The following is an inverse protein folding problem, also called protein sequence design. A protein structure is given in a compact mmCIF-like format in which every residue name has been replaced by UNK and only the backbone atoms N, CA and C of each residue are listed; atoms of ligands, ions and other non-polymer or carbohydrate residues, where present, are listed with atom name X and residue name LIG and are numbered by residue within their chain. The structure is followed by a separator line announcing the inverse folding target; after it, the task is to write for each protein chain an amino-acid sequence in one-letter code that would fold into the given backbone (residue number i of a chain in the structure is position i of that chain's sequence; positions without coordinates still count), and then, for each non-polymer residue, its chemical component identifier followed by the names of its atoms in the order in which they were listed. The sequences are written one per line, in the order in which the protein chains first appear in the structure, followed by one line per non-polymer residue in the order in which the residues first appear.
data_IF_661416409551
#
_entry.id   IF_661416409551
#
_cell.length_a   1.000
_cell.length_b   1.000
_cell.length_c   1.000
_cell.angle_alpha   90.00
_cell.angle_beta   90.00
_cell.angle_gamma   90.00
#
_symmetry.space_group_name_H-M   'P 1'
#
loop_
_entity.id
_entity.type
_entity.pdbx_description
1 polymer ?
#
# COMPACT_ATOMS: atom_id res chain seq x y z
N UNK A 1 16.80 -15.49 6.83
CA UNK A 1 16.12 -15.56 5.60
C UNK A 1 14.79 -16.68 5.74
N UNK A 2 14.10 -15.95 6.32
CA UNK A 2 12.55 -17.05 6.67
C UNK A 2 11.76 -16.17 7.13
N UNK A 3 11.15 -14.72 6.55
CA UNK A 3 10.13 -13.71 6.71
C UNK A 3 9.25 -13.79 5.86
N UNK A 4 9.63 -13.76 4.13
CA UNK A 4 8.91 -13.16 3.04
C UNK A 4 7.84 -14.38 2.76
N UNK A 5 8.11 -15.63 3.42
CA UNK A 5 6.94 -16.95 2.99
C UNK A 5 5.99 -17.09 3.34
N UNK A 6 5.23 -16.00 4.05
CA UNK A 6 4.22 -15.95 4.86
C UNK A 6 3.09 -14.83 4.06
N UNK A 7 3.03 -13.93 3.12
CA UNK A 7 2.09 -13.55 2.41
C UNK A 7 1.81 -13.82 0.98
N UNK A 8 1.85 -14.83 0.77
CA UNK A 8 1.54 -15.55 -0.53
C UNK A 8 -0.19 -16.37 -0.80
N UNK A 9 -0.88 -16.51 0.34
CA UNK A 9 -1.99 -17.14 0.48
C UNK A 9 -3.23 -16.64 0.59
N UNK A 10 -3.51 -14.90 0.23
CA UNK A 10 -4.52 -14.10 0.51
C UNK A 10 -4.43 -13.36 -0.94
N UNK A 11 -3.80 -13.77 -2.12
CA UNK A 11 -4.22 -12.72 -3.03
C UNK A 11 -4.86 -13.37 -3.92
N UNK A 12 -5.65 -14.69 -4.03
CA UNK A 12 -6.59 -15.12 -4.79
C UNK A 12 -8.17 -15.03 -4.57
N UNK A 13 -8.35 -14.13 -3.03
CA UNK A 13 -9.75 -14.06 -2.71
C UNK A 13 -9.97 -12.59 -3.02
N UNK A 14 -11.72 -12.62 -3.99
CA UNK A 14 -11.24 -11.12 -4.75
C UNK A 14 -12.01 -10.22 -3.39
N UNK A 15 -12.54 -9.36 -3.71
CA UNK A 15 -12.64 -8.14 -2.87
C UNK A 15 -13.59 -8.37 -1.58
N UNK A 16 -14.80 -9.03 -2.71
CA UNK A 16 -15.88 -9.40 -1.68
C UNK A 16 -15.80 -10.63 -0.67
N UNK A 17 -14.24 -11.28 -0.59
CA UNK A 17 -13.80 -12.35 0.30
C UNK A 17 -14.23 -11.50 2.03
N UNK A 18 -13.23 -10.40 1.81
CA UNK A 18 -13.48 -9.98 3.13
C UNK A 18 -14.90 -9.74 3.90
N UNK A 19 -15.52 -9.75 3.33
CA UNK A 19 -17.20 -9.46 3.35
C UNK A 19 -17.67 -10.97 3.74
N UNK A 20 -17.12 -12.20 3.70
CA UNK A 20 -17.61 -13.36 3.78
C UNK A 20 -18.02 -13.65 5.48
N UNK A 21 -17.11 -13.62 5.90
CA UNK A 21 -17.28 -13.16 7.33
C UNK A 21 -17.90 -12.58 7.96
N UNK A 22 -19.03 -11.41 7.39
CA UNK A 22 -19.57 -11.17 7.85
C UNK A 22 -20.96 -11.81 7.43
N UNK A 23 -20.85 -12.11 6.52
CA UNK A 23 -22.54 -12.64 5.74
C UNK A 23 -22.63 -14.21 6.78
N UNK A 24 -21.54 -14.81 7.09
CA UNK A 24 -21.53 -16.17 7.63
C UNK A 24 -21.82 -15.64 9.08
N UNK A 25 -21.87 -14.43 9.49
CA UNK A 25 -21.50 -14.60 10.85
C UNK A 25 -23.52 -14.18 11.45
N UNK A 26 -23.91 -13.21 10.36
CA UNK A 26 -25.50 -12.76 10.20
C UNK A 26 -25.72 -14.38 9.77
N UNK A 27 -25.97 -15.13 9.32
CA UNK A 27 -26.67 -16.20 8.89
C UNK A 27 -26.65 -17.45 10.21
N UNK A 28 -25.82 -17.67 10.94
CA UNK A 28 -24.74 -17.81 12.07
C UNK A 28 -25.59 -17.17 13.18
N UNK A 29 -26.03 -16.13 13.31
CA UNK A 29 -27.07 -15.51 14.29
C UNK A 29 -28.15 -15.71 14.05
N UNK A 30 -28.63 -16.08 12.99
CA UNK A 30 -30.03 -15.95 12.75
C UNK A 30 -29.93 -17.71 13.24
N UNK A 31 -29.37 -18.18 12.76
CA UNK A 31 -29.39 -20.02 13.38
C UNK A 31 -29.60 -20.09 14.67
N UNK A 32 -29.22 -19.23 15.27
CA UNK A 32 -28.37 -19.00 17.03
C UNK A 32 -29.85 -18.39 17.55
N UNK A 33 -30.82 -17.73 17.17
CA UNK A 33 -31.90 -16.76 17.57
C UNK A 33 -32.59 -18.25 17.80
N UNK A 34 -32.79 -18.58 16.25
CA UNK A 34 -33.46 -20.14 15.87
C UNK A 34 -33.43 -20.99 16.77
N UNK A 35 -32.21 -21.66 17.35
CA UNK A 35 -32.05 -22.30 18.47
C UNK A 35 -32.34 -21.99 19.95
N UNK A 36 -32.81 -20.26 20.16
CA UNK A 36 -33.05 -19.83 21.20
C UNK A 36 -32.01 -20.04 22.50
N UNK A 37 -30.77 -19.16 21.77
CA UNK A 37 -29.59 -19.25 22.18
C UNK A 37 -29.44 -18.37 23.72
N UNK A 38 -30.04 -17.44 23.36
CA UNK A 38 -30.19 -16.29 24.46
C UNK A 38 -30.73 -16.76 25.97
N UNK A 39 -31.46 -17.42 25.68
CA UNK A 39 -32.27 -18.37 26.87
C UNK A 39 -31.33 -19.27 27.79
N UNK A 40 -30.76 -20.44 26.81
CA UNK A 40 -30.04 -21.46 27.30
C UNK A 40 -28.17 -21.31 27.17
N UNK A 41 -27.57 -20.08 26.85
CA UNK A 41 -26.32 -19.72 26.84
C UNK A 41 -26.07 -18.59 27.50
N UNK A 42 -26.72 -18.04 27.52
CA UNK A 42 -26.33 -16.31 27.69
C UNK A 42 -27.30 -16.06 29.08
N UNK A 43 -27.74 -16.69 29.18
CA UNK A 43 -28.67 -16.60 31.02
C UNK A 43 -27.57 -17.63 31.74
N UNK A 44 -27.18 -18.34 31.15
CA UNK A 44 -26.23 -19.21 31.96
C UNK A 44 -25.15 -18.65 32.52
N UNK A 45 -24.29 -18.33 31.45
CA UNK A 45 -23.05 -17.72 31.54
C UNK A 45 -23.31 -16.26 31.86
N UNK A 46 -24.47 -15.15 32.01
CA UNK A 46 -24.50 -13.91 32.45
C UNK A 46 -23.66 -12.70 31.06
N UNK A 47 -23.81 -13.37 30.13
CA UNK A 47 -23.31 -12.86 28.79
C UNK A 47 -24.12 -11.67 28.47
N UNK A 48 -23.62 -10.38 27.32
CA UNK A 48 -24.52 -10.11 26.82
C UNK A 48 -25.07 -10.78 25.37
N UNK A 49 -26.11 -10.26 24.65
CA UNK A 49 -26.16 -10.89 23.53
C UNK A 49 -25.45 -10.44 22.13
N UNK A 50 -24.86 -11.37 21.55
CA UNK A 50 -23.93 -11.24 20.26
C UNK A 50 -24.49 -10.18 19.59
N UNK A 51 -23.62 -9.19 19.00
CA UNK A 51 -23.77 -8.22 18.08
C UNK A 51 -23.51 -9.30 16.92
N UNK A 52 -24.08 -8.89 15.31
CA UNK A 52 -24.04 -9.37 14.28
C UNK A 52 -22.76 -9.09 13.44
N UNK A 53 -21.43 -8.84 14.47
CA UNK A 53 -20.48 -8.92 13.97
C UNK A 53 -19.37 -9.73 14.46
N UNK A 54 -20.02 -10.09 15.70
CA UNK A 54 -19.02 -10.62 16.81
C UNK A 54 -17.81 -11.42 16.81
N UNK A 55 -17.79 -12.55 16.13
CA UNK A 55 -17.26 -13.05 15.31
C UNK A 55 -16.14 -12.62 14.16
N UNK A 56 -16.70 -11.73 13.42
CA UNK A 56 -16.31 -11.12 12.02
C UNK A 56 -14.77 -9.99 12.18
N UNK A 57 -15.45 -9.45 13.73
CA UNK A 57 -14.61 -9.02 14.06
C UNK A 57 -13.51 -8.75 15.17
N UNK A 58 -12.21 -8.92 15.31
CA UNK A 58 -11.29 -8.71 16.59
C UNK A 58 -12.14 -7.71 17.66
N UNK A 59 -12.56 -8.26 18.63
CA UNK A 59 -13.12 -7.28 19.86
C UNK A 59 -12.33 -7.37 21.18
N UNK A 60 -12.19 -8.43 21.97
CA UNK A 60 -11.53 -9.51 22.52
C UNK A 60 -11.21 -11.08 22.53
N UNK A 61 -10.07 -11.06 22.03
CA UNK A 61 -9.58 -12.60 21.76
C UNK A 61 -9.74 -13.68 22.69
N UNK A 62 -9.57 -13.44 24.15
CA UNK A 62 -9.93 -14.46 24.82
C UNK A 62 -11.43 -14.55 25.41
N UNK A 63 -12.15 -13.18 25.65
CA UNK A 63 -13.56 -13.68 25.42
C UNK A 63 -14.35 -13.96 24.18
N UNK A 64 -13.92 -13.87 23.21
CA UNK A 64 -14.57 -14.12 21.98
C UNK A 64 -14.10 -15.82 21.88
N UNK A 65 -12.71 -16.29 22.48
CA UNK A 65 -12.15 -17.98 21.96
C UNK A 65 -13.09 -18.75 23.13
N UNK A 66 -13.79 -17.99 24.38
CA UNK A 66 -14.28 -18.82 25.72
C UNK A 66 -16.17 -18.77 25.26
N UNK A 67 -16.04 -17.54 24.16
CA UNK A 67 -17.98 -17.75 23.80
C UNK A 67 -17.73 -18.50 22.78
N UNK A 68 -16.72 -18.12 21.83
CA UNK A 68 -16.66 -20.02 21.04
C UNK A 68 -16.58 -20.92 21.61
N UNK A 69 -16.12 -21.52 22.29
CA UNK A 69 -15.70 -22.94 22.92
C UNK A 69 -17.35 -23.01 23.74
N UNK A 70 -17.54 -21.81 24.35
CA UNK A 70 -19.20 -22.32 24.92
C UNK A 70 -19.99 -22.56 24.16
N UNK A 71 -20.59 -21.65 22.92
CA UNK A 71 -21.24 -21.81 21.89
C UNK A 71 -21.04 -23.10 21.43
N UNK A 72 -19.57 -23.80 21.52
CA UNK A 72 -19.52 -25.22 20.39
C UNK A 72 -19.90 -26.09 20.85
N UNK A 73 -19.68 -26.10 22.37
CA UNK A 73 -20.18 -27.42 23.45
C UNK A 73 -21.66 -27.22 23.35
N UNK A 74 -22.22 -25.86 23.55
CA UNK A 74 -23.77 -26.42 23.43
C UNK A 74 -24.74 -26.87 22.13
N UNK A 75 -23.99 -26.07 21.12
CA UNK A 75 -24.40 -26.97 20.00
C UNK A 75 -24.45 -28.43 20.05
N UNK A 76 -22.99 -29.26 20.18
CA UNK A 76 -22.64 -30.46 20.16
C UNK A 76 -23.71 -31.08 20.87
N UNK A 77 -23.85 -30.62 22.24
CA UNK A 77 -24.68 -31.40 23.34
C UNK A 77 -26.00 -31.14 22.62
N UNK A 78 -26.60 -30.31 22.13
CA UNK A 78 -27.80 -30.12 21.51
C UNK A 78 -27.91 -30.88 20.18
N UNK A 79 -26.68 -31.29 19.42
CA UNK A 79 -27.08 -32.42 18.83
C UNK A 79 -27.22 -33.29 18.81
N UNK A 80 -26.66 -33.62 20.11
CA UNK A 80 -27.27 -35.00 21.04
C UNK A 80 -25.63 -35.55 21.21
N UNK A 81 -24.78 -35.36 20.86
CA UNK A 81 -23.43 -35.88 21.29
C UNK A 81 -22.87 -35.27 23.09
N UNK A 82 -22.28 -35.85 23.53
CA UNK A 82 -22.20 -35.51 24.50
C UNK A 82 -20.78 -34.91 25.00
N UNK A 83 -20.42 -33.15 25.24
CA UNK A 83 -19.54 -32.74 25.71
C UNK A 83 -19.64 -31.55 26.86
N UNK A 84 -18.26 -31.67 27.47
CA UNK A 84 -18.05 -31.49 28.62
C UNK A 84 -17.65 -29.38 28.21
N UNK A 85 -18.70 -29.23 29.12
CA UNK A 85 -18.09 -27.99 28.78
C UNK A 85 -16.91 -27.12 29.33
N UNK A 86 -15.88 -26.40 28.38
CA UNK A 86 -14.38 -25.91 28.45
C UNK A 86 -14.62 -25.63 29.82
N UNK A 87 -13.28 -25.46 30.56
CA UNK A 87 -13.11 -24.96 31.97
C UNK A 87 -12.35 -24.00 31.66
N UNK A 88 -11.74 -22.73 32.22
CA UNK A 88 -11.00 -21.60 31.93
C UNK A 88 -9.60 -22.03 32.28
N UNK A 89 -9.50 -23.64 32.89
CA UNK A 89 -8.20 -23.64 33.05
C UNK A 89 -7.36 -25.15 32.25
N UNK A 90 -8.98 -25.54 31.23
CA UNK A 90 -8.45 -26.56 30.01
C UNK A 90 -7.33 -26.10 29.27
N UNK A 91 -6.69 -26.82 28.22
CA UNK A 91 -5.62 -26.20 27.24
C UNK A 91 -6.52 -26.17 26.01
N UNK A 92 -6.51 -24.87 25.90
CA UNK A 92 -6.70 -24.14 24.60
C UNK A 92 -7.11 -25.15 23.15
N UNK A 93 -5.44 -25.85 23.13
CA UNK A 93 -5.51 -26.75 21.43
C UNK A 93 -6.08 -27.99 21.64
N UNK A 94 -6.07 -28.51 23.18
CA UNK A 94 -7.14 -29.80 23.70
C UNK A 94 -8.89 -29.51 23.05
N UNK A 95 -9.15 -28.38 23.90
CA UNK A 95 -10.20 -28.24 23.24
C UNK A 95 -11.01 -27.69 22.11
N UNK A 96 -9.70 -27.36 21.38
CA UNK A 96 -9.99 -26.93 20.00
C UNK A 96 -9.86 -28.80 19.11
N UNK A 97 -9.10 -29.26 19.45
CA UNK A 97 -8.68 -30.78 19.19
C UNK A 97 -9.76 -31.17 19.10
N UNK A 98 -10.73 -31.63 20.32
CA UNK A 98 -12.15 -32.50 20.40
C UNK A 98 -12.78 -31.88 19.82
N UNK A 99 -13.29 -30.02 19.38
CA UNK A 99 -14.11 -29.41 18.94
C UNK A 99 -14.30 -29.73 17.27
N UNK A 100 -13.15 -30.29 16.73
CA UNK A 100 -12.98 -30.35 15.76
C UNK A 100 -12.69 -31.87 15.16
N UNK A 101 -12.58 -33.09 16.26
CA UNK A 101 -13.04 -34.58 16.18
C UNK A 101 -14.62 -34.42 16.10
N UNK A 102 -15.22 -33.72 16.84
CA UNK A 102 -16.92 -34.07 17.09
C UNK A 102 -17.39 -33.39 15.82
N UNK A 103 -16.95 -32.14 14.77
CA UNK A 103 -17.23 -31.83 13.48
C UNK A 103 -16.84 -32.74 12.80
N UNK A 104 -15.78 -33.31 12.52
CA UNK A 104 -15.42 -34.61 12.06
C UNK A 104 -16.32 -35.69 11.87
N UNK A 105 -17.05 -35.95 13.12
CA UNK A 105 -18.09 -37.01 13.51
C UNK A 105 -18.92 -36.93 12.85
N UNK A 106 -19.53 -35.67 12.30
CA UNK A 106 -20.53 -35.26 11.88
C UNK A 106 -20.04 -34.93 10.23
N UNK A 107 -19.45 -35.10 9.69
CA UNK A 107 -18.63 -35.56 8.11
C UNK A 107 -18.53 -34.32 7.45
N UNK A 108 -18.22 -32.97 8.69
CA UNK A 108 -17.35 -31.99 7.80
C UNK A 108 -15.94 -32.27 7.95
N UNK A 109 -15.24 -31.61 6.68
CA UNK A 109 -14.12 -31.60 6.28
C UNK A 109 -13.59 -30.25 7.40
N UNK A 110 -11.87 -29.92 7.59
CA UNK A 110 -11.68 -29.37 8.29
C UNK A 110 -10.17 -28.95 7.96
N UNK A 111 -10.04 -28.02 6.65
CA UNK A 111 -8.85 -28.18 5.86
C UNK A 111 -7.78 -26.12 6.48
N UNK A 112 -8.25 -26.34 8.05
CA UNK A 112 -7.28 -25.00 8.27
C UNK A 112 -6.45 -25.61 9.57
N UNK A 113 -5.88 -24.77 9.83
CA UNK A 113 -4.78 -24.90 10.97
C UNK A 113 -5.25 -24.63 12.63
N UNK A 114 -5.63 -25.13 13.32
CA UNK A 114 -6.22 -25.19 14.89
C UNK A 114 -5.70 -23.63 15.44
N UNK A 115 -4.92 -23.55 14.45
CA UNK A 115 -4.16 -21.36 15.09
C UNK A 115 -5.60 -20.80 15.13
N UNK A 116 -6.22 -20.92 13.46
CA UNK A 116 -7.01 -19.86 13.34
C UNK A 116 -7.81 -19.39 14.72
N UNK A 117 -8.41 -20.45 14.81
CA UNK A 117 -9.46 -21.11 15.84
C UNK A 117 -9.22 -20.17 17.34
N UNK A 118 -7.89 -20.58 17.50
CA UNK A 118 -7.40 -20.05 18.83
C UNK A 118 -7.55 -18.48 18.98
N UNK A 119 -8.02 -17.64 17.94
CA UNK A 119 -8.08 -16.22 17.73
C UNK A 119 -9.45 -16.25 18.40
N UNK A 120 -10.17 -16.79 18.37
CA UNK A 120 -11.34 -16.67 18.72
C UNK A 120 -12.70 -15.58 17.42
N UNK A 121 -11.56 -15.27 16.97
CA UNK A 121 -12.94 -14.84 15.68
C UNK A 121 -12.05 -14.89 14.60
N UNK A 122 -13.28 -14.96 13.21
CA UNK A 122 -13.24 -15.08 11.54
C UNK A 122 -13.74 -15.83 11.01
N UNK A 123 -13.41 -15.39 9.78
CA UNK A 123 -14.17 -16.92 9.07
C UNK A 123 -14.36 -18.38 9.55
N UNK A 124 -13.08 -18.71 10.04
CA UNK A 124 -13.10 -20.03 10.30
C UNK A 124 -13.98 -20.19 11.38
N UNK A 125 -13.51 -19.16 12.41
CA UNK A 125 -14.70 -19.67 13.53
C UNK A 125 -16.26 -19.63 13.61
N UNK A 126 -16.81 -18.92 12.49
CA UNK A 126 -17.85 -18.77 12.33
C UNK A 126 -18.07 -20.10 11.32
N UNK A 127 -17.71 -20.46 10.47
CA UNK A 127 -17.59 -21.74 9.92
C UNK A 127 -18.40 -23.11 10.78
N UNK A 128 -17.15 -22.99 11.75
CA UNK A 128 -17.23 -24.20 12.55
C UNK A 128 -18.69 -24.16 13.61
N UNK A 129 -18.86 -23.24 13.79
CA UNK A 129 -20.63 -23.00 14.52
C UNK A 129 -21.59 -23.01 13.56
N UNK A 130 -21.52 -22.44 12.50
CA UNK A 130 -22.66 -22.37 11.40
C UNK A 130 -22.67 -24.14 11.10
N UNK A 131 -21.91 -25.26 10.73
CA UNK A 131 -21.83 -26.58 10.69
C UNK A 131 -22.50 -26.93 11.69
N UNK A 132 -22.41 -26.91 12.42
CA UNK A 132 -22.62 -27.15 14.37
C UNK A 132 -24.13 -27.12 14.35
N UNK A 133 -24.60 -25.67 14.02
CA UNK A 133 -26.42 -24.74 14.03
C UNK A 133 -26.96 -25.46 13.21
N UNK A 134 -26.28 -26.09 12.16
CA UNK A 134 -26.98 -26.79 10.73
C UNK A 134 -27.11 -28.04 11.15
N UNK A 135 -26.36 -28.82 12.03
CA UNK A 135 -26.60 -29.94 12.57
C UNK A 135 -27.32 -30.39 13.59
N UNK A 136 -27.67 -29.23 14.68
CA UNK A 136 -28.68 -28.74 15.08
C UNK A 136 -30.21 -28.73 14.62
N UNK A 137 -29.60 -28.00 13.77
CA UNK A 137 -31.21 -27.78 13.43
C UNK A 137 -32.08 -29.03 12.18
N UNK A 138 -31.40 -29.45 11.86
CA UNK A 138 -31.77 -30.64 11.45
C UNK A 138 -31.91 -31.20 12.45
N UNK A 139 -31.35 -32.35 13.81
CA UNK A 139 -31.66 -32.76 14.53
C UNK A 139 -33.13 -32.52 15.23
N UNK A 140 -32.94 -31.11 15.18
CA UNK A 140 -34.15 -30.92 15.78
C UNK A 140 -35.69 -30.78 14.74
N UNK A 141 -35.61 -31.16 13.38
CA UNK A 141 -36.52 -31.21 12.12
C UNK A 141 -37.12 -29.79 12.26
N UNK A 142 -36.13 -28.97 12.23
CA UNK A 142 -36.97 -27.71 12.20
C UNK A 142 -37.46 -27.34 10.77
N UNK A 143 -38.51 -26.55 10.68
CA UNK A 143 -39.57 -25.95 9.83
C UNK A 143 -39.84 -24.46 9.81
N UNK A 144 -39.58 -23.64 8.75
CA UNK A 144 -39.95 -22.30 8.67
C UNK A 144 -41.25 -22.58 9.18
N UNK A 145 -42.01 -21.97 9.54
CA UNK A 145 -43.25 -21.92 10.01
C UNK A 145 -43.88 -20.36 8.95
N UNK A 146 -45.51 -21.08 8.74
CA UNK A 146 -46.01 -19.70 7.68
C UNK A 146 -45.90 -17.96 8.45
N UNK A 147 -45.66 -17.11 7.83
CA UNK A 147 -45.84 -15.55 7.95
C UNK A 147 -47.31 -15.54 8.91
N UNK A 148 -47.43 -15.49 10.03
CA UNK A 148 -48.75 -14.42 10.82
C UNK A 148 -48.34 -13.65 10.39
N UNK A 149 -49.16 -12.67 9.85
CA UNK A 149 -49.31 -10.89 10.08
C UNK A 149 -49.71 -10.44 10.93
N UNK A 150 -48.46 -9.68 12.30
CA UNK A 150 -49.62 -9.23 13.15
C UNK A 150 -50.49 -8.26 12.44
N UNK A 151 -51.46 -8.52 13.18
CA UNK A 151 -52.43 -7.29 12.88
C UNK A 151 -52.44 -6.03 13.81
N UNK A 152 -51.81 -5.19 12.93
CA UNK A 152 -51.10 -3.99 13.41
C UNK A 152 -52.12 -3.18 14.58
N UNK A 153 -51.82 -3.25 15.71
CA UNK A 153 -52.62 -2.64 17.03
C UNK A 153 -51.49 -1.33 16.98
N UNK A 154 -52.55 -0.24 16.33
CA UNK A 154 -52.70 1.08 16.15
C UNK A 154 -51.57 1.58 17.43
N UNK A 155 -50.44 1.71 17.42
CA UNK A 155 -49.38 2.95 17.89
C UNK A 155 -50.14 4.53 17.76
N UNK A 156 -50.76 4.78 18.63
CA UNK A 156 -50.96 6.20 18.15
C UNK A 156 -49.65 7.14 17.88
N UNK A 157 -49.50 7.50 16.79
CA UNK A 157 -49.04 8.28 16.11
C UNK A 157 -49.51 9.64 16.73
N UNK A 158 -48.95 9.93 17.46
CA UNK A 158 -49.23 12.06 17.64
C UNK A 158 -48.86 12.45 16.52
N UNK A 159 -48.94 12.68 15.27
CA UNK A 159 -49.03 13.27 14.23
C UNK A 159 -49.23 14.64 14.53
N UNK A 160 -48.57 15.62 15.00
CA UNK A 160 -48.62 16.84 15.35
C UNK A 160 -49.12 17.54 13.65
N UNK A 161 -50.10 17.90 13.75
CA UNK A 161 -50.75 18.20 12.53
C UNK A 161 -50.20 19.98 12.23
N UNK A 162 -49.35 19.43 10.80
CA UNK A 162 -48.70 20.28 10.21
C UNK A 162 -49.56 20.69 8.71
N UNK A 163 -50.65 21.84 9.95
CA UNK A 163 -51.89 22.29 8.39
C UNK A 163 -51.44 24.09 8.72
N UNK A 164 -50.46 24.00 7.99
CA UNK A 164 -49.89 25.04 7.40
C UNK A 164 -50.15 25.91 6.39
N UNK A 165 -51.61 25.87 6.17
CA UNK A 165 -52.32 26.72 5.55
C UNK A 165 -54.00 27.38 5.96
N UNK A 166 -53.50 28.43 6.99
CA UNK A 166 -53.98 29.46 7.43
C UNK A 166 -54.12 30.30 6.92
N UNK A 167 -55.73 30.30 5.77
CA UNK A 167 -55.96 31.61 5.08
C UNK A 167 -56.47 32.38 6.25
N UNK A 168 -55.33 33.93 6.14
CA UNK A 168 -55.53 35.14 7.10
C UNK A 168 -57.62 34.99 7.18
N UNK A 169 -57.90 35.02 6.33
CA UNK A 169 -59.49 35.79 6.43
C UNK A 169 -60.39 34.60 7.07
N UNK A 170 -60.25 33.53 7.59
CA UNK A 170 -61.01 32.85 8.58
C UNK A 170 -60.78 33.24 10.11
N UNK A 171 -59.16 33.61 10.33
CA UNK A 171 -59.15 33.78 11.67
C UNK A 171 -60.25 35.05 12.45
N UNK A 172 -60.10 36.26 11.50
CA UNK A 172 -61.24 37.30 12.08
C UNK A 172 -62.66 36.87 11.93
N UNK A 173 -62.87 35.72 11.32
CA UNK A 173 -64.48 35.17 10.98
C UNK A 173 -64.26 34.44 12.72
N UNK A 174 -62.88 33.65 12.82
CA UNK A 174 -63.05 32.69 13.94
C UNK A 174 -63.25 33.47 15.40
N UNK A 175 -62.44 34.17 15.28
CA UNK A 175 -62.46 34.93 16.82
C UNK A 175 -63.81 35.53 16.83
N UNK A 176 -64.89 35.85 16.16
CA UNK A 176 -65.47 36.37 16.28
C UNK A 176 -66.88 35.77 17.04
N UNK A 177 -66.63 33.97 16.52
CA UNK A 177 -67.71 33.18 16.84
C UNK A 177 -67.24 32.57 18.00
N UNK A 178 -66.38 32.29 18.70
CA UNK A 178 -65.75 31.52 19.60
C UNK A 178 -66.08 31.82 21.07
N UNK A 179 -67.13 33.33 21.14
CA UNK A 179 -67.50 33.76 22.42
C UNK A 179 -69.05 32.98 22.71
N UNK A 180 -69.28 31.78 22.04
CA UNK A 180 -70.96 31.33 22.28
C UNK A 180 -70.29 29.67 22.73
N UNK A 181 -69.67 29.48 24.17
CA UNK A 181 -70.32 28.20 25.33
C UNK A 181 -71.73 27.81 24.75
N UNK A 182 -71.75 26.73 24.75
CA UNK A 182 -72.47 25.71 25.16
C UNK A 182 -72.58 24.42 24.91
N UNK A 183 -72.22 23.38 25.59
CA UNK A 183 -72.40 22.02 25.64
C UNK A 183 -72.63 21.10 24.88
N UNK A 184 -71.78 20.08 25.31
CA UNK A 184 -71.69 18.93 25.39
C UNK A 184 -72.14 17.71 25.27
N UNK A 185 -71.35 17.16 24.31
CA UNK A 185 -71.49 15.24 24.21
C UNK A 185 -72.85 14.77 24.10
N UNK A 186 -73.28 14.50 22.40
CA UNK A 186 -74.35 13.37 22.35
C UNK A 186 -72.81 12.57 21.76
N UNK A 187 -72.47 12.01 22.54
CA UNK A 187 -71.92 10.26 22.73
C UNK A 187 -72.53 9.56 23.01
N UNK A 188 -72.83 8.84 21.43
CA UNK A 188 -73.64 7.30 21.36
C UNK A 188 -72.79 6.12 21.95
N UNK A 189 -73.01 6.04 23.10
CA UNK A 189 -72.48 4.38 23.80
C UNK A 189 -72.27 3.24 22.68
N UNK A 190 -71.92 2.79 22.35
CA UNK A 190 -71.14 1.55 21.22
C UNK A 190 -72.06 0.31 22.52
N UNK A 191 -71.55 0.37 23.28
CA UNK A 191 -72.04 -0.90 24.23
C UNK A 191 -73.71 -1.14 23.87
N UNK A 192 -74.69 0.08 23.78
CA UNK A 192 -76.53 -0.27 23.54
C UNK A 192 -76.41 -1.19 22.20
N UNK A 193 -75.46 -1.33 21.37
CA UNK A 193 -76.03 -1.35 19.81
C UNK A 193 -75.53 -2.91 20.07
N UNK A 194 -74.51 -3.47 20.50
CA UNK A 194 -73.73 -4.59 20.51
C UNK A 194 -74.74 -6.05 21.72
N UNK A 195 -75.70 -5.01 22.38
CA UNK A 195 -76.36 -5.48 23.52
C UNK A 195 -77.75 -6.27 22.76
N UNK A 196 -77.96 -4.65 21.58
CA UNK A 196 -79.03 -5.38 20.54
C UNK A 196 -79.35 -6.52 19.97
N UNK A 197 -77.46 -6.55 19.11
CA UNK A 197 -77.94 -7.45 18.34
C UNK A 197 -77.56 -9.05 18.55
N UNK A 198 -77.06 -9.14 20.36
CA UNK A 198 -76.67 -10.51 21.28
C UNK A 198 -78.49 -10.82 21.14
N UNK A 199 -79.43 -9.96 21.43
CA UNK A 199 -81.31 -10.41 21.68
C UNK A 199 -81.36 -10.65 20.74
N UNK A 200 -81.09 -10.89 19.46
CA UNK A 200 -81.78 -11.13 17.88
C UNK A 200 -81.11 -12.38 17.44
N UNK A 201 -79.82 -13.07 18.53
CA UNK A 201 -79.46 -14.39 18.01
C UNK A 201 -80.02 -15.51 18.54
N UNK A 202 -80.92 -15.37 19.27
CA UNK A 202 -81.66 -16.73 20.73
C UNK A 202 -83.26 -16.75 19.77
N UNK A 203 -83.74 -16.58 18.50
CA UNK A 203 -85.16 -16.91 17.98
C UNK A 203 -84.49 -18.17 16.84
N UNK A 204 -84.49 -19.58 17.02
CA UNK A 204 -84.32 -20.50 16.09
C UNK A 204 -85.35 -20.64 15.23
N UNK A 205 -84.72 -20.77 13.89
CA UNK A 205 -85.20 -21.43 12.96
C UNK A 205 -86.27 -22.17 12.97
N UNK A 206 -87.35 -21.24 12.19
CA UNK A 206 -89.06 -22.27 11.55
C UNK A 206 -88.85 -21.59 10.50
N UNK A 207 -88.64 -22.30 9.43
CA UNK A 207 -88.88 -23.04 8.06
C UNK A 207 -89.42 -21.47 7.54
N UNK A 208 -89.05 -21.00 5.57
CA UNK A 208 -88.99 -20.60 5.09
C UNK A 208 -90.25 -20.77 4.23
N UNK A 209 -91.39 -19.65 5.06
CA UNK A 209 -93.04 -19.45 4.38
C UNK A 209 -92.51 -18.76 3.33
N UNK A 210 -92.86 -18.98 2.44
CA UNK A 210 -93.52 -18.29 0.95
C UNK A 210 -93.09 -17.23 0.40
N UNK A 211 -92.89 -16.89 -0.83
CA UNK A 211 -92.71 -16.21 -1.64
C UNK A 211 -93.41 -14.54 -1.01
N UNK A 212 -93.22 -13.77 -0.48
CA UNK A 212 -93.28 -12.63 -0.44
C UNK A 212 -93.50 -11.92 -1.71
N UNK A 213 -95.26 -11.81 -1.98
CA UNK A 213 -95.69 -11.33 -3.58
C UNK A 213 -96.06 -9.81 -3.01
N UNK A 214 -94.80 -8.74 -3.61
CA UNK A 214 -95.08 -7.54 -3.31
C UNK A 214 -96.74 -6.96 -3.78
N UNK A 215 -97.68 -6.70 -3.42
CA UNK A 215 -98.93 -5.99 -3.27
C UNK A 215 -99.15 -4.75 -3.17
N UNK A 216 -97.76 -3.94 -3.48
CA UNK A 216 -97.53 -2.67 -2.77
C UNK A 216 -97.61 -1.78 -3.75
N UNK A 217 -98.51 -0.36 -3.05
CA UNK A 217 -99.02 0.45 -4.93
C UNK A 217 -97.84 1.24 -5.47
N UNK A 218 -96.88 1.65 -6.29
CA UNK A 218 -96.22 2.08 -6.15
C UNK A 218 -96.25 3.65 -6.66
N UNK A 219 -97.40 4.38 -6.25
CA UNK A 219 -97.31 5.55 -5.84
C UNK A 219 -96.93 5.36 -3.68
N UNK A 220 -97.74 4.41 -3.38
CA UNK A 220 -97.07 4.53 -1.85
C UNK A 220 -95.67 4.09 -1.60
N UNK A 221 -95.10 3.54 -2.52
CA UNK A 221 -93.65 3.22 -2.66
C UNK A 221 -92.85 4.56 -2.99
N UNK A 222 -93.16 5.40 -3.51
CA UNK A 222 -92.74 6.28 -4.21
C UNK A 222 -92.68 7.07 -3.08
N UNK A 223 -93.87 7.67 -1.96
CA UNK A 223 -93.84 8.30 -1.57
C UNK A 223 -93.04 8.21 -0.20
N UNK A 224 -92.98 6.77 0.25
CA UNK A 224 -92.18 5.48 1.43
C UNK A 224 -90.62 5.93 0.87
N UNK A 225 -90.05 5.77 -0.32
CA UNK A 225 -88.87 6.12 -0.82
C UNK A 225 -88.34 8.05 -0.70
N UNK A 226 -89.06 8.86 -0.77
CA UNK A 226 -89.19 9.91 -0.80
C UNK A 226 -88.79 10.27 1.02
N UNK A 227 -90.16 9.59 1.75
CA UNK A 227 -89.96 9.44 3.31
C UNK A 227 -88.35 8.69 3.85
N UNK A 228 -87.99 7.71 3.04
CA UNK A 228 -86.47 7.37 3.32
C UNK A 228 -85.42 7.78 2.72
N UNK A 229 -85.21 8.64 1.39
CA UNK A 229 -84.81 9.14 0.71
C UNK A 229 -83.32 10.18 1.93
N UNK A 230 -83.96 11.22 2.59
CA UNK A 230 -82.78 11.40 3.93
C UNK A 230 -81.94 10.07 4.51
N UNK A 231 -82.49 9.18 5.14
CA UNK A 231 -81.96 7.84 5.58
C UNK A 231 -81.17 6.81 4.66
N UNK A 232 -81.38 7.25 3.40
CA UNK A 232 -80.67 6.34 1.83
C UNK A 232 -79.62 7.67 1.69
N UNK A 233 -78.96 8.54 2.02
CA UNK A 233 -78.14 9.45 2.02
C UNK A 233 -77.23 8.52 2.72
N UNK A 234 -76.69 7.80 1.67
CA UNK A 234 -75.23 7.33 2.66
C UNK A 234 -73.72 8.41 2.68
N UNK A 235 -74.42 9.54 3.95
CA UNK A 235 -72.68 10.04 3.93
C UNK A 235 -71.60 9.10 4.45
N UNK A 236 -71.07 8.46 3.57
CA UNK A 236 -69.59 8.08 3.58
C UNK A 236 -68.88 9.17 4.42
N UNK A 237 -68.62 8.97 6.08
CA UNK A 237 -67.37 10.05 6.80
C UNK A 237 -66.80 8.94 6.07
N UNK A 238 -65.81 9.98 5.74
CA UNK A 238 -64.01 10.15 5.74
C UNK A 238 -63.51 9.70 7.01
N UNK A 239 -63.84 8.62 7.11
CA UNK A 239 -63.08 7.86 8.30
C UNK A 239 -61.24 7.74 7.66
N UNK A 240 -60.12 7.87 8.63
CA UNK A 240 -59.10 7.78 8.39
C UNK A 240 -58.64 6.58 8.09
N UNK A 241 -59.35 5.72 9.25
CA UNK A 241 -59.54 4.51 8.76
C UNK A 241 -60.07 3.62 7.25
N UNK A 242 -60.60 4.35 6.78
CA UNK A 242 -60.93 3.82 5.66
C UNK A 242 -59.94 3.48 4.53
N UNK A 243 -59.84 2.09 4.31
CA UNK A 243 -58.05 1.89 3.61
C UNK A 243 -58.24 2.14 2.26
N UNK A 244 -59.39 2.61 1.53
CA UNK A 244 -59.72 3.42 0.68
C UNK A 244 -58.99 4.76 0.61
N UNK A 245 -58.84 5.64 1.51
CA UNK A 245 -58.14 6.47 1.84
C UNK A 245 -56.68 6.15 1.36
N UNK A 246 -56.28 5.15 2.40
CA UNK A 246 -54.97 4.55 2.22
C UNK A 246 -54.34 4.16 0.95
N UNK A 247 -55.41 3.25 0.18
CA UNK A 247 -55.43 3.11 -1.35
C UNK A 247 -54.82 4.46 -2.38
N UNK A 248 -55.69 5.27 -1.95
CA UNK A 248 -55.26 6.70 -2.70
C UNK A 248 -54.32 7.80 -2.58
N UNK A 249 -54.31 7.20 -0.98
CA UNK A 249 -53.03 8.24 -0.72
C UNK A 249 -51.00 7.16 -1.17
N UNK A 250 -51.91 6.03 -1.27
CA UNK A 250 -50.15 5.04 -2.04
C UNK A 250 -50.52 5.52 -3.59
N UNK A 251 -51.69 5.52 -3.91
CA UNK A 251 -51.57 6.23 -5.37
C UNK A 251 -50.97 7.61 -5.85
N UNK A 252 -50.93 8.46 -4.73
CA UNK A 252 -50.84 9.76 -5.03
C UNK A 252 -49.24 9.54 -4.33
N UNK A 253 -48.87 9.11 -3.03
CA UNK A 253 -47.39 9.01 -3.28
C UNK A 253 -46.37 7.78 -4.27
N UNK A 254 -46.96 7.35 -4.89
CA UNK A 254 -46.38 6.39 -6.35
C UNK A 254 -46.50 7.46 -7.34
N UNK A 255 -47.72 8.44 -7.55
CA UNK A 255 -47.08 8.98 -8.69
C UNK A 255 -46.15 10.45 -8.16
N UNK A 256 -46.42 11.07 -7.18
CA UNK A 256 -45.44 11.91 -6.72
C UNK A 256 -43.72 11.07 -6.66
N UNK A 257 -43.73 9.88 -6.38
CA UNK A 257 -42.24 9.26 -6.60
C UNK A 257 -42.23 9.20 -8.07
N UNK A 258 -42.90 9.04 -9.11
CA UNK A 258 -42.76 8.50 -10.46
C UNK A 258 -42.05 10.29 -10.95
N UNK A 259 -42.75 11.27 -10.57
CA UNK A 259 -42.32 12.40 -10.97
C UNK A 259 -41.58 12.78 -10.58
N UNK A 260 -41.15 12.90 -9.39
CA UNK A 260 -39.46 12.86 -8.70
C UNK A 260 -38.43 12.54 -9.40
N UNK A 261 -38.99 11.10 -9.61
CA UNK A 261 -37.88 10.03 -10.43
C UNK A 261 -37.80 10.51 -11.63
N UNK A 262 -38.75 11.24 -12.52
CA UNK A 262 -38.11 11.57 -13.80
C UNK A 262 -37.31 12.91 -13.63
N UNK A 263 -37.69 13.63 -12.70
CA UNK A 263 -37.30 15.12 -12.73
C UNK A 263 -35.52 14.77 -12.13
N UNK A 264 -35.69 13.92 -11.21
CA UNK A 264 -33.96 13.50 -10.35
C UNK A 264 -33.15 12.88 -11.75
N UNK A 265 -33.59 11.47 -12.45
CA UNK A 265 -33.17 11.20 -13.69
C UNK A 265 -32.56 12.52 -14.47
N UNK A 266 -33.57 13.28 -15.33
CA UNK A 266 -33.21 14.14 -15.95
C UNK A 266 -32.06 15.23 -15.50
N UNK A 267 -31.93 15.42 -14.04
CA UNK A 267 -30.78 16.49 -13.18
C UNK A 267 -29.71 15.21 -13.62
N UNK A 268 -29.70 14.18 -13.47
CA UNK A 268 -28.65 13.29 -13.80
C UNK A 268 -28.13 12.64 -15.55
N UNK A 269 -29.01 12.79 -15.98
CA UNK A 269 -28.43 12.43 -17.26
C UNK A 269 -28.15 14.49 -17.80
N UNK A 270 -28.31 15.33 -17.13
CA UNK A 270 -27.06 16.73 -17.54
C UNK A 270 -26.10 16.60 -17.15
N UNK A 271 -25.95 16.41 -15.93
CA UNK A 271 -24.73 16.50 -15.11
C UNK A 271 -23.82 15.06 -15.90
N UNK A 272 -24.23 13.81 -16.24
CA UNK A 272 -23.95 12.93 -17.17
C UNK A 272 -23.39 13.45 -18.28
N UNK A 273 -23.65 14.71 -19.08
CA UNK A 273 -23.53 15.13 -20.34
C UNK A 273 -22.28 16.42 -20.00
N UNK A 274 -22.49 16.92 -18.69
CA UNK A 274 -21.15 18.06 -18.35
C UNK A 274 -20.59 17.51 -18.31
N UNK A 275 -20.14 16.50 -17.20
CA UNK A 275 -18.75 15.69 -17.22
C UNK A 275 -18.55 14.98 -18.53
N UNK A 276 -19.35 14.63 -19.42
CA UNK A 276 -18.55 14.47 -20.61
C UNK A 276 -18.13 15.28 -21.29
N UNK A 277 -18.70 16.38 -21.35
CA UNK A 277 -18.30 17.31 -22.04
C UNK A 277 -16.97 18.30 -21.54
N UNK A 278 -16.87 18.31 -20.23
CA UNK A 278 -15.89 18.40 -19.47
C UNK A 278 -14.56 17.48 -19.91
N UNK A 279 -14.62 16.49 -19.83
CA UNK A 279 -13.82 15.21 -20.41
C UNK A 279 -13.03 15.09 -21.52
N UNK A 280 -14.16 15.45 -22.30
CA UNK A 280 -13.38 15.20 -24.23
C UNK A 280 -12.99 17.04 -23.95
N UNK A 281 -13.00 17.89 -23.11
CA UNK A 281 -12.40 19.27 -23.01
C UNK A 281 -11.14 19.01 -22.52
N UNK A 282 -10.93 17.90 -21.33
CA UNK A 282 -9.40 17.75 -21.06
C UNK A 282 -8.85 17.15 -21.41
N UNK A 283 -9.36 15.88 -22.63
CA UNK A 283 -8.88 14.93 -23.47
C UNK A 283 -8.36 15.80 -24.40
N UNK A 284 -9.04 17.02 -24.84
CA UNK A 284 -8.41 17.59 -26.62
C UNK A 284 -7.53 18.87 -25.56
N UNK A 285 -7.26 18.78 -24.58
CA UNK A 285 -5.97 19.89 -24.05
C UNK A 285 -5.34 19.46 -24.16
N UNK A 286 -5.33 18.23 -23.19
CA UNK A 286 -4.21 17.22 -23.06
C UNK A 286 -3.38 16.90 -24.13
N UNK A 287 -4.25 16.35 -25.36
CA UNK A 287 -3.67 15.80 -27.12
C UNK A 287 -3.04 17.09 -27.13
N UNK A 288 -3.56 18.46 -27.04
CA UNK A 288 -3.07 19.78 -27.40
C UNK A 288 -1.82 19.96 -26.67
N UNK A 289 -1.49 19.91 -25.29
CA UNK A 289 -0.40 20.02 -24.58
C UNK A 289 0.80 19.27 -25.13
N UNK A 290 0.05 17.97 -25.39
CA UNK A 290 1.37 16.88 -25.59
C UNK A 290 1.87 17.11 -26.87
N UNK A 291 1.10 17.44 -27.94
CA UNK A 291 1.46 17.71 -28.82
C UNK A 291 2.84 18.93 -28.97
N UNK A 292 2.03 19.96 -28.41
CA UNK A 292 3.40 21.19 -28.22
C UNK A 292 4.25 20.67 -27.48
N UNK A 293 4.25 19.54 -26.31
CA UNK A 293 5.67 19.55 -25.31
C UNK A 293 6.15 18.65 -26.34
N UNK A 294 6.00 17.46 -27.08
CA UNK A 294 6.66 16.82 -27.75
C UNK A 294 7.87 17.30 -28.32
N UNK A 295 7.50 18.37 -29.37
CA UNK A 295 8.89 18.98 -30.20
C UNK A 295 9.60 19.66 -29.17
N UNK A 296 9.49 19.97 -28.22
CA UNK A 296 9.95 20.51 -26.75
C UNK A 296 11.04 19.69 -26.09
N UNK A 297 10.61 18.70 -25.60
CA UNK A 297 10.98 17.41 -25.23
C UNK A 297 11.84 16.73 -26.36
N UNK A 298 12.01 16.77 -27.64
CA UNK A 298 12.77 16.06 -28.21
C UNK A 298 13.85 17.03 -28.64
N UNK A 299 13.60 18.15 -29.14
CA UNK A 299 14.69 19.51 -28.80
C UNK A 299 15.85 19.54 -27.53
N UNK A 300 14.87 19.62 -26.30
CA UNK A 300 15.85 19.25 -25.51
C UNK A 300 16.68 17.93 -25.29
N UNK A 301 15.88 16.65 -25.37
CA UNK A 301 17.10 15.60 -25.84
C UNK A 301 18.11 15.66 -26.94
N UNK A 302 17.67 16.38 -28.46
CA UNK A 302 18.92 16.68 -29.10
C UNK A 302 20.12 17.97 -28.64
N UNK A 303 19.23 18.38 -28.25
CA UNK A 303 20.96 19.68 -26.80
C UNK A 303 21.17 19.14 -26.32
N UNK A 304 20.79 17.39 -25.01
CA UNK A 304 21.34 17.38 -24.11
C UNK A 304 22.48 16.10 -25.21
N UNK A 305 21.94 15.49 -25.83
CA UNK A 305 22.97 14.97 -26.69
C UNK A 305 23.57 15.70 -27.37
N UNK A 306 23.65 16.78 -27.78
CA UNK A 306 24.90 17.36 -28.35
C UNK A 306 25.73 18.36 -27.16
N UNK A 307 25.25 18.19 -25.75
CA UNK A 307 25.95 18.64 -25.15
C UNK A 307 26.73 17.69 -24.46
N UNK A 308 26.33 16.07 -24.21
CA UNK A 308 27.21 15.26 -23.71
C UNK A 308 28.40 14.84 -24.67
N UNK A 309 28.14 15.21 -26.35
CA UNK A 309 29.10 15.27 -26.75
C UNK A 309 30.05 16.20 -27.02
N UNK A 310 29.72 17.22 -27.29
CA UNK A 310 30.59 18.63 -26.63
C UNK A 310 31.45 18.05 -25.28
N UNK A 311 31.19 18.02 -24.68
CA UNK A 311 31.30 17.58 -23.07
C UNK A 311 32.46 16.36 -23.13
N UNK A 312 32.76 15.45 -24.13
CA UNK A 312 33.30 13.92 -24.22
C UNK A 312 34.65 14.45 -25.56
N UNK A 313 34.09 15.48 -26.42
CA UNK A 313 35.17 16.05 -27.10
C UNK A 313 36.11 16.99 -26.23
N UNK A 314 35.31 17.56 -25.18
CA UNK A 314 36.16 18.53 -24.46
C UNK A 314 37.22 17.85 -23.50
N UNK A 315 36.73 16.89 -22.92
CA UNK A 315 36.98 15.76 -22.12
C UNK A 315 38.59 15.42 -22.91
N UNK A 316 38.26 14.56 -24.46
CA UNK A 316 39.42 13.74 -24.87
C UNK A 316 40.68 14.79 -25.12
N UNK A 317 39.94 16.18 -25.88
CA UNK A 317 40.85 17.22 -26.04
C UNK A 317 41.90 17.77 -24.72
N UNK A 318 41.13 18.06 -23.32
CA UNK A 318 41.78 18.10 -22.49
C UNK A 318 42.90 17.34 -21.95
N UNK A 319 42.44 15.95 -21.80
CA UNK A 319 43.67 14.72 -21.65
C UNK A 319 44.44 14.66 -23.05
N UNK A 320 44.47 15.04 -23.85
CA UNK A 320 45.15 15.05 -24.77
C UNK A 320 46.41 16.37 -24.70
N UNK A 321 45.61 17.50 -24.05
CA UNK A 321 46.54 18.58 -24.36
C UNK A 321 47.13 18.69 -23.02
N UNK A 322 47.17 17.49 -21.93
CA UNK A 322 47.53 17.48 -20.69
C UNK A 322 48.68 16.57 -20.67
N UNK A 323 48.76 15.50 -21.77
CA UNK A 323 49.81 14.35 -21.99
C UNK A 323 50.56 15.35 -23.05
N UNK A 324 50.53 15.91 -24.07
CA UNK A 324 50.97 16.52 -25.25
C UNK A 324 52.24 17.69 -23.82
N UNK A 325 51.37 18.32 -22.48
CA UNK A 325 52.45 19.12 -21.90
C UNK A 325 53.45 18.12 -21.49
N UNK A 326 52.64 16.94 -20.77
CA UNK A 326 53.91 16.22 -19.82
C UNK A 326 54.77 15.68 -20.78
N UNK A 327 54.75 15.31 -22.28
CA UNK A 327 55.97 14.53 -22.81
C UNK A 327 56.49 16.37 -23.56
N UNK A 328 55.81 17.30 -23.60
CA UNK A 328 56.48 18.63 -23.80
C UNK A 328 57.99 19.24 -22.36
N UNK A 329 57.29 19.24 -21.75
CA UNK A 329 58.19 18.89 -20.13
C UNK A 329 59.03 17.73 -20.34
N UNK A 330 59.05 16.56 -20.58
CA UNK A 330 60.17 15.91 -20.66
C UNK A 330 61.35 15.90 -21.72
N UNK A 331 60.27 16.15 -22.92
CA UNK A 331 61.95 17.02 -24.22
C UNK A 331 62.55 18.20 -23.83
N UNK A 332 61.67 19.18 -23.23
CA UNK A 332 62.53 20.23 -22.28
C UNK A 332 63.54 19.66 -21.42
N UNK A 333 63.57 19.04 -20.82
CA UNK A 333 64.15 18.42 -19.48
C UNK A 333 65.75 18.01 -20.52
N UNK A 334 65.15 16.82 -21.30
CA UNK A 334 65.96 16.38 -21.63
C UNK A 334 67.12 17.18 -22.40
N UNK A 335 66.13 18.13 -23.66
CA UNK A 335 66.96 19.31 -24.00
C UNK A 335 67.99 19.70 -23.38
N UNK A 336 67.61 20.60 -21.75
CA UNK A 336 68.17 21.04 -21.21
C UNK A 336 69.39 20.23 -20.26
N UNK A 337 69.53 18.90 -20.19
CA UNK A 337 70.64 18.09 -19.90
C UNK A 337 71.35 17.86 -21.17
N UNK A 338 70.97 17.41 -22.44
CA UNK A 338 71.56 17.66 -23.46
C UNK A 338 72.25 18.95 -23.65
N UNK A 339 72.19 20.37 -23.54
CA UNK A 339 72.60 21.26 -23.32
C UNK A 339 73.70 22.02 -22.45
N UNK A 340 73.63 21.19 -21.40
CA UNK A 340 74.53 21.54 -20.17
C UNK A 340 75.50 20.14 -20.31
N UNK A 341 75.25 19.12 -20.92
CA UNK A 341 76.49 17.94 -21.49
C UNK A 341 77.18 18.87 -22.89
N UNK A 342 76.78 19.57 -23.68
CA UNK A 342 77.10 20.30 -24.63
C UNK A 342 78.17 21.19 -23.99
N UNK A 343 77.92 22.00 -22.92
CA UNK A 343 78.26 23.66 -22.19
C UNK A 343 79.27 22.22 -21.95
N UNK A 344 79.45 21.56 -21.24
CA UNK A 344 80.65 20.83 -20.56
C UNK A 344 81.71 20.30 -21.36
N UNK A 345 80.97 19.55 -22.04
CA UNK A 345 82.12 19.41 -23.48
C UNK A 345 82.58 20.36 -24.34
N UNK A 346 81.73 21.38 -24.54
CA UNK A 346 82.61 23.06 -24.81
C UNK A 346 83.45 23.62 -23.84
N UNK A 347 82.97 24.10 -22.61
CA UNK A 347 83.86 24.07 -22.06
C UNK A 347 85.50 23.22 -21.66
N UNK A 348 84.87 21.88 -21.71
CA UNK A 348 86.53 20.69 -21.95
C UNK A 348 87.37 21.39 -22.80
N UNK A 349 86.58 21.48 -24.14
CA UNK A 349 87.40 21.15 -25.50
C UNK A 349 87.68 22.80 -25.66
N UNK A 350 87.65 24.13 -24.59
CA UNK A 350 87.81 25.27 -25.22
C UNK A 350 88.89 25.60 -23.57
N UNK A 351 88.84 24.50 -22.84
CA UNK A 351 90.04 24.82 -21.66
C UNK A 351 91.06 24.01 -22.08
N UNK A 352 92.21 25.28 -22.69
CA UNK A 352 93.11 24.85 -22.76
C UNK A 352 94.24 24.28 -21.81
N UNK A 353 93.85 24.33 -20.63
CA UNK A 353 94.70 23.83 -19.30
C UNK A 353 95.41 22.22 -19.33
N UNK A 354 94.31 21.35 -20.33
CA UNK A 354 94.92 20.27 -20.16
C UNK A 354 95.92 19.83 -21.79
N UNK A 355 96.04 20.77 -22.64
CA UNK A 355 96.94 21.43 -23.84
C UNK A 355 98.70 21.90 -22.87
N UNK A 356 97.83 22.76 -22.38
CA UNK A 356 99.25 23.55 -21.54
C UNK A 356 99.99 22.43 -20.49
N UNK A 357 99.04 21.79 -19.71
CA UNK A 357 99.72 20.54 -19.26
C UNK A 357 100.40 19.81 -19.59
N UNK A 358 100.07 19.32 -20.95
CA UNK A 358 101.27 18.15 -21.73
C UNK A 358 102.23 19.22 -22.33
N UNK A 359 101.99 20.60 -23.17
CA UNK A 359 103.25 21.14 -23.43
C UNK A 359 104.48 21.40 -22.30
N UNK A 360 103.88 21.43 -20.95
CA UNK A 360 104.93 22.46 -20.06
C UNK A 360 105.58 20.40 -19.60
N UNK A 361 104.89 19.28 -19.65
CA UNK A 361 105.50 18.18 -19.55
C UNK A 361 105.84 17.90 -20.46
N UNK A 362 105.96 17.82 -22.01
CA UNK A 362 106.93 17.85 -23.27
C UNK A 362 108.04 19.01 -22.88
N UNK A 363 108.25 20.18 -22.77
CA UNK A 363 109.35 20.92 -21.90
C UNK A 363 110.28 20.70 -20.29
N UNK A 364 109.36 20.03 -20.02
CA UNK A 364 110.21 18.97 -18.62
C UNK A 364 110.94 18.15 -19.51
N UNK A 365 110.33 17.10 -19.87
CA UNK A 365 110.91 16.30 -20.62
C UNK A 365 112.11 16.54 -21.37
N UNK A 366 112.08 17.76 -22.17
CA UNK A 366 113.21 18.08 -23.02
C UNK A 366 114.31 18.81 -22.60
N UNK A 367 113.45 19.08 -21.30
CA UNK A 367 115.12 19.35 -20.42
C UNK A 367 115.86 18.26 -19.18
N UNK A 368 115.10 17.42 -19.25
CA UNK A 368 115.78 16.01 -18.85
C UNK A 368 116.45 15.34 -19.42
N UNK A 369 115.95 15.20 -20.82
CA UNK A 369 116.70 14.86 -22.35
C UNK A 369 118.17 15.90 -22.34
N UNK A 370 117.56 16.93 -21.94
CA UNK A 370 119.05 17.77 -22.47
C UNK A 370 120.12 17.48 -21.18
N UNK A 371 120.29 17.45 -20.19
CA UNK A 371 120.46 17.18 -18.46
C UNK A 371 120.98 16.28 -18.47
N UNK A 372 120.17 15.01 -19.10
CA UNK A 372 121.03 13.50 -19.43
C UNK A 372 121.93 13.44 -20.77
N UNK A 373 122.24 14.41 -21.61
CA UNK A 373 122.93 14.63 -22.51
C UNK A 373 124.39 14.65 -22.06
N UNK A 374 124.25 15.63 -21.38
CA UNK A 374 125.54 16.48 -20.68
C UNK A 374 125.95 15.72 -19.61
N UNK A 375 124.97 14.87 -18.54
CA UNK A 375 125.65 14.04 -18.07
C UNK A 375 126.47 12.92 -18.54
N UNK A 376 125.80 12.08 -19.77
CA UNK A 376 126.31 11.08 -20.55
C UNK A 376 127.56 11.87 -21.14
N UNK A 377 127.72 12.72 -21.91
CA UNK A 377 128.90 13.75 -22.23
C UNK A 377 130.50 13.67 -21.21
N UNK A 378 129.50 14.25 -19.97
CA UNK A 378 130.72 14.14 -19.04
C UNK A 378 130.97 12.85 -18.49
N UNK A 379 130.23 11.94 -18.19
CA UNK A 379 130.61 10.23 -18.23
C UNK A 379 131.28 9.73 -19.20
N UNK A 380 131.50 10.06 -20.74
CA UNK A 380 132.05 9.95 -21.73
C UNK A 380 133.27 10.72 -21.55
N UNK A 381 133.72 12.13 -21.31
CA UNK A 381 135.01 12.87 -21.32
C UNK A 381 135.71 12.13 -20.15
N UNK A 382 135.24 11.66 -18.67
CA UNK A 382 136.05 11.21 -17.80
C UNK A 382 136.31 9.99 -18.29
N UNK A 383 135.67 9.32 -18.85
CA UNK A 383 136.17 7.77 -19.25
C UNK A 383 137.59 8.18 -20.58
N UNK A 384 137.42 8.69 -21.56
CA UNK A 384 138.19 9.13 -21.85
C UNK A 384 139.35 9.89 -21.53
N UNK A 385 138.74 10.89 -20.54
CA UNK A 385 140.34 11.11 -20.00
C UNK A 385 141.54 10.60 -18.88
N UNK A 386 140.03 9.24 -18.64
CA UNK A 386 140.61 7.75 -17.79
C UNK A 386 141.63 6.86 -18.64
N UNK A 387 141.06 6.27 -20.12
CA UNK A 387 141.89 5.91 -20.84
C UNK A 387 142.74 6.46 -21.53
N UNK A 388 143.22 8.06 -21.71
CA UNK A 388 144.12 8.45 -22.07
C UNK A 388 145.34 8.45 -20.82
N UNK A 389 144.98 8.83 -19.81
CA UNK A 389 145.55 8.98 -18.43
C UNK A 389 146.29 7.95 -18.33
N UNK A 390 145.73 6.48 -18.40
CA UNK A 390 145.97 5.25 -19.17
C UNK A 390 146.98 4.84 -19.84
N UNK A 391 147.13 5.20 -21.23
CA UNK A 391 147.59 5.42 -22.31
C UNK A 391 149.15 6.31 -21.54
N UNK A 392 149.38 7.31 -21.42
CA UNK A 392 150.19 7.99 -21.14
C UNK A 392 151.02 8.05 -20.17
N UNK A 393 150.45 6.81 -19.17
CA UNK A 393 151.09 6.35 -17.75
C UNK A 393 152.03 4.76 -18.75
N UNK A 394 151.42 4.55 -19.60
CA UNK A 394 152.25 3.44 -20.37
C UNK A 394 153.06 3.75 -21.08
N UNK A 395 153.09 5.36 -21.93
CA UNK A 395 154.23 5.53 -22.60
C UNK A 395 155.59 5.73 -21.80
N UNK A 396 154.77 6.77 -20.77
CA UNK A 396 155.83 7.22 -19.25
C UNK A 396 156.20 5.81 -18.82
N UNK A 397 156.07 4.91 -18.63
CA UNK A 397 156.34 3.75 -17.73
C UNK A 397 157.82 3.17 -19.56
N UNK A 398 156.69 3.17 -20.40
CA UNK A 398 157.82 2.66 -21.03
C UNK A 398 159.59 3.49 -21.45
N UNK A 399 159.16 4.90 -21.35
CA UNK A 399 160.16 5.79 -21.57
C UNK A 399 161.42 5.68 -20.17
N UNK A 400 160.61 5.41 -19.39
CA UNK A 400 161.38 5.30 -17.53
C UNK A 400 162.44 4.19 -17.99
N UNK A 401 161.77 3.08 -18.63
CA UNK A 401 162.82 1.58 -18.82
C UNK A 401 163.96 1.96 -19.95
N UNK A 402 164.01 2.88 -20.56
CA UNK A 402 165.01 3.08 -21.83
C UNK A 402 165.90 4.20 -21.27
N UNK A 403 166.63 4.28 -19.65
CA UNK A 403 167.42 4.93 -19.07
C UNK A 403 168.66 3.95 -18.68
N UNK A 404 169.86 3.48 -19.48
CA UNK A 404 170.93 2.76 -18.96
C UNK A 404 171.87 3.82 -18.24
N UNK A 405 171.71 3.51 -16.71
CA UNK A 405 173.05 4.13 -16.06
C UNK A 405 174.62 4.34 -16.91
N UNK A 406 175.09 5.68 -16.87
CA UNK A 406 176.55 5.68 -16.48
C UNK A 406 177.88 4.27 -17.50
N UNK A 407 178.88 5.38 -17.45
CA UNK A 407 180.03 5.10 -17.49
C UNK A 407 180.94 6.04 -17.88
N UNK A 408 181.33 7.26 -17.15
CA UNK A 408 182.86 7.49 -18.35
C UNK A 408 183.55 6.29 -17.55
N UNK A 409 184.32 6.79 -18.62
CA UNK A 409 185.89 6.44 -18.54
C UNK A 409 187.01 4.95 -18.05
N UNK A 410 188.11 5.13 -18.41
CA UNK A 410 189.17 4.31 -18.64
C UNK A 410 189.77 4.03 -17.51
N UNK A 411 190.39 2.68 -17.44
CA UNK A 411 191.01 2.39 -15.75
C UNK A 411 189.86 1.29 -14.89
#
# INVERSE_FOLDING_TARGET
MSEDSRRVEDDDRGPGAAYQAFLMMEDLLDKLKLLSYEDEVLRKQNMKPLSRHYFALPTNPGEQFYMFCTLAAWLISKAGHHFDQPQEYDDPNATISNILSELRSFGYSVDFPPSRLKAGYGEQVCYVLDCFAEEVLKHIHFSWKRPTYPTEEQDEENVIEDDAELTLNKIEDEIAEEDSDNDQEHFIDLNALSAQTQKLNTKESSKPEEILESNTDAAEWILEVERVLPQLKVTIRTDNKDWRVHVDQMHQHRDGIDTSLKETKGYLDKLHNEVAKALEKVSSREKYINNQLEQLVQEYRSVQAQLSEAKERYQQASGGVTERTRILAEITEELEKVKQEMEEKGSSMTDGAPLVKIKQALTKLKHEIVQMDIRTGVVEHTLLQSTLKEKSNMTRDMHALNIPESSIGAY
#
